data_IF_283847221368
#
_entry.id   IF_283847221368
#
_cell.length_a   1.000
_cell.length_b   1.000
_cell.length_c   1.000
_cell.angle_alpha   90.00
_cell.angle_beta   90.00
_cell.angle_gamma   90.00
#
_symmetry.space_group_name_H-M   'P 1'
#
loop_
_entity.id
_entity.type
_entity.pdbx_description
1 polymer ?
#
# COMPACT_ATOMS: atom_id res chain seq x y z
N UNK A 1 -7.44 8.96 -20.66
CA UNK A 1 -7.71 7.79 -20.02
C UNK A 1 -9.08 6.76 -18.95
N UNK A 2 -9.49 6.11 -19.59
CA UNK A 2 -10.67 5.77 -18.73
C UNK A 2 -10.20 4.77 -17.61
N UNK A 3 -9.72 5.82 -16.72
CA UNK A 3 -9.65 4.73 -15.22
C UNK A 3 -11.04 4.65 -14.59
N UNK A 4 -11.91 3.93 -14.75
CA UNK A 4 -13.33 3.62 -13.70
C UNK A 4 -12.11 3.04 -12.18
N UNK A 5 -12.02 4.41 -11.31
CA UNK A 5 -11.72 3.98 -9.75
C UNK A 5 -12.83 3.17 -9.43
N UNK A 6 -12.48 1.49 -9.22
CA UNK A 6 -13.77 0.67 -8.50
C UNK A 6 -13.14 1.42 -6.71
N UNK A 7 -13.92 2.27 -6.34
CA UNK A 7 -13.51 2.77 -4.67
C UNK A 7 -13.96 1.95 -3.78
N UNK A 8 -13.43 1.02 -3.67
CA UNK A 8 -13.92 -0.38 -3.13
C UNK A 8 -14.21 0.68 -1.41
N UNK A 9 -13.43 1.89 -1.14
CA UNK A 9 -14.06 2.20 0.40
C UNK A 9 -15.24 3.10 0.04
N UNK A 10 -16.01 3.77 -1.16
CA UNK A 10 -17.21 4.50 -1.15
C UNK A 10 -17.99 3.06 -1.29
N UNK A 11 -18.09 2.07 -2.05
CA UNK A 11 -18.95 0.53 -2.32
C UNK A 11 -18.94 0.28 -0.49
N UNK A 12 -18.20 0.16 0.23
CA UNK A 12 -18.14 0.03 1.84
C UNK A 12 -19.25 0.91 2.78
N UNK A 13 -18.68 2.49 2.22
CA UNK A 13 -19.76 3.31 2.93
C UNK A 13 -20.52 3.43 2.36
N UNK A 14 -21.56 3.04 1.00
CA UNK A 14 -22.99 2.65 0.73
C UNK A 14 -23.61 1.62 1.43
N UNK A 15 -22.67 0.45 1.45
CA UNK A 15 -23.33 -0.90 2.07
C UNK A 15 -23.38 -0.47 3.60
N UNK A 16 -22.67 0.23 3.90
CA UNK A 16 -22.63 0.58 6.07
C UNK A 16 -23.93 1.93 6.21
N UNK A 17 -24.23 2.40 5.26
CA UNK A 17 -25.27 3.14 5.45
C UNK A 17 -23.96 4.77 6.16
N UNK A 18 -22.81 4.81 6.02
CA UNK A 18 -21.74 5.54 6.35
C UNK A 18 -22.14 6.90 5.78
N UNK A 19 -22.73 7.98 6.09
CA UNK A 19 -22.50 9.14 4.87
C UNK A 19 -21.31 9.65 4.76
N UNK A 20 -20.77 10.14 3.64
CA UNK A 20 -19.86 11.15 2.73
C UNK A 20 -18.69 10.32 3.17
N UNK A 21 -18.18 9.52 2.63
CA UNK A 21 -16.56 9.69 2.45
C UNK A 21 -16.57 10.68 1.08
N UNK A 22 -16.19 12.14 1.39
CA UNK A 22 -15.58 13.15 0.70
C UNK A 22 -14.16 12.00 0.22
N UNK A 23 -13.75 11.74 -1.18
CA UNK A 23 -13.08 11.21 -1.96
C UNK A 23 -12.26 12.74 -2.04
N UNK A 24 -11.24 13.64 -0.94
CA UNK A 24 -10.55 14.55 -1.10
C UNK A 24 -9.19 13.92 -1.48
N UNK A 25 -8.39 14.67 -2.19
CA UNK A 25 -7.49 14.45 -2.50
C UNK A 25 -6.79 15.62 -1.06
N UNK A 26 -6.35 14.38 -0.05
CA UNK A 26 -5.63 15.37 1.07
C UNK A 26 -4.43 15.41 0.81
N UNK A 27 -3.79 16.65 0.05
CA UNK A 27 -2.22 16.61 0.25
C UNK A 27 -1.87 16.79 1.77
N UNK A 28 -0.19 16.29 1.06
CA UNK A 28 -0.07 16.08 3.02
C UNK A 28 -0.17 17.51 3.92
N UNK A 29 -0.57 16.44 4.77
CA UNK A 29 -0.42 17.71 6.09
C UNK A 29 0.29 17.11 7.00
N UNK A 30 1.50 18.03 7.22
CA UNK A 30 2.55 18.26 8.03
C UNK A 30 2.26 17.42 9.59
N UNK A 31 3.42 16.54 9.47
CA UNK A 31 2.47 15.39 10.58
C UNK A 31 2.74 15.74 11.53
N UNK A 32 2.07 15.68 12.60
CA UNK A 32 1.71 16.11 14.17
C UNK A 32 1.95 15.26 14.90
N UNK A 33 2.52 15.46 16.08
CA UNK A 33 2.95 14.46 17.51
C UNK A 33 1.77 15.23 18.61
N UNK A 34 0.83 14.29 18.41
CA UNK A 34 -0.66 13.82 19.08
C UNK A 34 -0.04 13.45 20.58
N UNK A 35 -1.45 14.16 21.59
CA UNK A 35 -1.25 13.68 22.94
C UNK A 35 -1.31 11.95 23.29
N UNK A 36 -1.83 11.26 22.43
CA UNK A 36 -2.25 10.08 22.41
C UNK A 36 -1.30 9.43 21.03
N UNK A 37 -1.21 7.77 21.51
CA UNK A 37 -0.74 7.40 20.38
C UNK A 37 -1.75 6.69 19.83
N UNK A 38 -1.97 6.72 18.42
CA UNK A 38 -3.31 6.29 17.67
C UNK A 38 -3.03 4.77 16.97
N UNK A 39 -1.87 4.46 17.25
CA UNK A 39 -1.38 3.20 15.92
C UNK A 39 -2.09 2.08 16.51
N UNK A 40 -2.65 1.47 17.38
CA UNK A 40 -3.46 0.38 17.96
C UNK A 40 -4.79 1.35 18.52
N UNK A 41 -5.75 2.32 18.25
CA UNK A 41 -7.07 2.51 18.23
C UNK A 41 -8.09 1.16 18.64
N UNK A 42 -8.07 0.46 17.20
CA UNK A 42 -8.78 -0.13 16.86
C UNK A 42 -8.69 -1.07 18.11
N UNK A 43 -7.48 -1.24 19.11
CA UNK A 43 -7.64 -2.29 20.34
C UNK A 43 -9.15 -2.10 21.24
N UNK A 44 -9.62 -0.67 21.18
CA UNK A 44 -10.46 -0.63 22.51
C UNK A 44 -11.72 -1.10 21.80
N UNK A 45 -12.15 -1.38 20.87
CA UNK A 45 -13.40 -1.34 20.38
C UNK A 45 -13.46 -2.77 19.39
N UNK A 46 -12.23 -3.46 19.47
CA UNK A 46 -12.22 -4.60 18.07
C UNK A 46 -12.50 -6.03 18.92
N UNK A 47 -13.83 -6.59 18.57
CA UNK A 47 -14.45 -7.75 18.99
C UNK A 47 -14.18 -8.93 17.83
N UNK A 48 -14.36 -10.66 17.90
CA UNK A 48 -14.64 -11.76 16.79
C UNK A 48 -15.87 -10.68 16.07
N UNK A 49 -17.12 -10.01 16.44
CA UNK A 49 -18.32 -9.56 15.69
C UNK A 49 -17.69 -8.58 15.30
N UNK A 50 -17.12 -7.41 15.39
CA UNK A 50 -16.38 -6.65 14.61
C UNK A 50 -16.35 -6.77 13.88
N UNK A 51 -14.60 -7.79 13.60
CA UNK A 51 -13.88 -8.77 12.33
C UNK A 51 -14.87 -9.61 11.34
N UNK A 52 -16.21 -10.01 11.90
CA UNK A 52 -16.93 -11.12 10.94
C UNK A 52 -17.67 -9.85 10.04
N UNK A 53 -18.03 -8.43 10.93
CA UNK A 53 -18.96 -7.76 10.38
C UNK A 53 -18.44 -6.85 9.19
N UNK A 54 -17.20 -6.90 9.02
CA UNK A 54 -16.19 -6.09 8.18
C UNK A 54 -15.88 -7.25 7.03
N UNK A 55 -15.45 -8.97 7.47
CA UNK A 55 -15.84 -9.67 6.07
C UNK A 55 -17.04 -9.35 5.38
N UNK A 56 -18.13 -10.00 6.28
CA UNK A 56 -19.36 -9.55 5.31
C UNK A 56 -19.81 -8.82 4.50
N UNK A 57 -19.37 -7.57 4.97
CA UNK A 57 -19.50 -6.09 4.09
C UNK A 57 -18.18 -6.26 3.23
N UNK A 58 -17.47 -6.73 3.14
CA UNK A 58 -16.27 -7.23 2.13
C UNK A 58 -16.95 -7.94 1.34
N UNK A 59 -17.49 -8.97 1.56
CA UNK A 59 -17.50 -10.17 0.57
C UNK A 59 -19.10 -9.63 -0.53
N UNK A 60 -20.04 -9.11 0.40
CA UNK A 60 -21.35 -8.00 -0.13
C UNK A 60 -20.52 -7.43 -1.42
N UNK A 61 -19.71 -6.78 -0.93
CA UNK A 61 -19.20 -5.49 -2.02
C UNK A 61 -18.86 -6.23 -3.21
N UNK A 62 -17.83 -6.95 -3.09
CA UNK A 62 -17.30 -7.95 -3.99
C UNK A 62 -18.00 -9.11 -4.59
N UNK A 63 -18.80 -9.74 -4.08
CA UNK A 63 -19.86 -10.12 -4.99
C UNK A 63 -21.20 -8.67 -5.86
N UNK A 64 -21.10 -7.84 -5.11
CA UNK A 64 -21.81 -6.81 -5.90
C UNK A 64 -20.90 -6.08 -6.92
N UNK A 65 -19.90 -6.11 -6.65
CA UNK A 65 -18.76 -5.54 -7.83
C UNK A 65 -18.37 -6.48 -8.57
N UNK A 66 -18.74 -8.06 -8.63
CA UNK A 66 -17.56 -8.73 -8.93
C UNK A 66 -16.75 -8.98 -10.47
N UNK A 67 -17.81 -8.36 -11.42
CA UNK A 67 -17.48 -7.95 -13.11
C UNK A 67 -15.98 -7.18 -12.65
N UNK A 68 -16.46 -6.10 -12.08
CA UNK A 68 -15.10 -4.81 -11.75
C UNK A 68 -13.91 -5.22 -11.55
N UNK A 69 -14.24 -5.93 -10.29
CA UNK A 69 -12.95 -6.94 -9.50
C UNK A 69 -11.99 -7.81 -10.80
N UNK A 70 -12.87 -8.37 -10.96
CA UNK A 70 -12.48 -9.52 -11.98
C UNK A 70 -11.53 -8.46 -13.53
N UNK A 71 -11.41 -7.53 -13.87
CA UNK A 71 -11.38 -6.96 -14.36
C UNK A 71 -10.28 -5.43 -13.72
N UNK A 72 -10.05 -5.74 -12.70
CA UNK A 72 -9.06 -4.76 -12.12
C UNK A 72 -7.59 -5.18 -12.43
N UNK A 73 -6.73 -4.34 -13.02
CA UNK A 73 -5.55 -4.65 -13.32
C UNK A 73 -4.44 -4.31 -12.38
N UNK A 74 -4.71 -3.54 -11.02
CA UNK A 74 -3.74 -3.50 -9.83
C UNK A 74 -4.11 -1.67 -9.75
N UNK A 75 -3.49 -1.64 -8.45
CA UNK A 75 -3.36 -0.12 -8.44
C UNK A 75 -2.43 0.57 -8.99
N UNK A 76 -2.68 2.10 -8.91
CA UNK A 76 -1.56 2.97 -9.52
C UNK A 76 -1.93 3.42 -8.46
N UNK A 77 -0.31 3.73 -7.51
CA UNK A 77 0.00 4.80 -6.26
C UNK A 77 0.73 5.65 -6.73
N UNK A 78 0.54 6.80 -5.98
CA UNK A 78 1.45 8.06 -6.28
C UNK A 78 2.15 8.15 -4.80
N UNK A 79 3.23 7.99 -4.17
CA UNK A 79 3.72 7.90 -3.24
C UNK A 79 4.59 9.53 -2.94
N UNK A 80 4.46 10.33 -1.74
CA UNK A 80 5.07 11.47 -2.05
C UNK A 80 6.08 11.45 -1.20
N UNK A 81 7.11 12.14 -1.84
CA UNK A 81 8.36 12.26 -0.88
C UNK A 81 8.70 13.36 -0.72
N UNK A 82 9.43 14.27 0.62
CA UNK A 82 10.38 15.37 0.55
C UNK A 82 9.74 16.42 1.20
N UNK A 83 8.52 15.41 2.07
CA UNK A 83 8.02 16.06 3.20
C UNK A 83 9.23 16.39 4.32
N UNK A 84 8.83 17.66 5.26
CA UNK A 84 9.10 17.77 6.45
C UNK A 84 9.88 16.38 7.21
N UNK A 85 10.74 16.16 7.57
CA UNK A 85 10.99 14.59 8.19
C UNK A 85 10.23 14.65 9.45
N UNK A 86 9.41 13.71 9.55
CA UNK A 86 8.77 13.25 10.88
C UNK A 86 9.24 11.73 11.14
N UNK A 87 9.38 12.08 12.34
CA UNK A 87 10.04 10.79 13.24
C UNK A 87 8.78 10.43 14.20
N UNK A 88 8.12 9.46 13.98
CA UNK A 88 6.89 8.89 15.39
C UNK A 88 7.42 8.21 16.49
N UNK A 89 7.65 9.26 17.54
CA UNK A 89 7.48 8.65 19.14
C UNK A 89 6.38 7.94 20.05
N UNK A 90 6.78 6.58 19.86
CA UNK A 90 6.02 6.11 20.25
C UNK A 90 6.08 6.54 22.04
N UNK A 91 4.47 6.31 22.15
CA UNK A 91 4.20 6.86 23.68
C UNK A 91 3.35 5.54 24.75
N UNK A 92 3.56 5.93 25.69
CA UNK A 92 2.72 5.07 26.67
C UNK A 92 1.57 4.95 26.68
N UNK A 93 0.33 6.00 25.94
CA UNK A 93 -0.88 6.09 25.87
C UNK A 93 -1.22 5.34 24.80
N UNK A 94 -0.39 4.75 24.12
CA UNK A 94 -0.87 3.46 22.88
C UNK A 94 -1.33 2.65 23.35
N UNK A 95 -3.03 2.43 22.69
CA UNK A 95 -3.75 1.29 22.93
C UNK A 95 -3.37 0.00 22.27
N UNK A 96 -2.95 -1.01 23.66
CA UNK A 96 -2.03 -2.34 23.37
C UNK A 96 -3.32 -3.47 23.25
N UNK A 97 -3.22 -4.14 22.15
CA UNK A 97 -3.77 -5.46 21.76
C UNK A 97 -3.56 -6.49 22.72
N UNK A 98 -4.29 -7.15 23.04
CA UNK A 98 -4.43 -8.31 23.69
C UNK A 98 -3.82 -9.34 22.98
N UNK A 99 -3.34 -10.35 23.29
CA UNK A 99 -2.87 -12.01 22.61
C UNK A 99 -3.95 -12.48 21.81
N UNK A 100 -4.83 -12.28 22.28
CA UNK A 100 -5.90 -12.69 21.61
C UNK A 100 -6.64 -11.60 20.25
N UNK A 101 -6.54 -10.29 20.49
CA UNK A 101 -6.93 -9.12 19.54
C UNK A 101 -5.68 -9.48 18.12
N UNK A 102 -4.36 -10.09 18.84
CA UNK A 102 -3.65 -10.11 17.88
C UNK A 102 -4.01 -11.62 16.65
N UNK A 103 -3.74 -12.45 17.61
CA UNK A 103 -4.66 -13.80 17.00
C UNK A 103 -5.89 -13.23 15.73
N UNK A 104 -6.71 -12.99 16.28
CA UNK A 104 -7.76 -12.45 15.57
C UNK A 104 -7.88 -11.53 14.49
N UNK A 105 -6.54 -10.24 14.46
CA UNK A 105 -5.99 -9.85 13.06
C UNK A 105 -5.70 -10.89 12.19
N UNK A 106 -4.41 -11.77 12.68
CA UNK A 106 -3.96 -12.87 11.56
C UNK A 106 -5.03 -13.48 11.18
N UNK A 107 -5.95 -13.96 11.59
CA UNK A 107 -6.85 -14.87 11.47
C UNK A 107 -7.93 -13.33 10.26
N UNK A 108 -7.98 -12.30 10.45
CA UNK A 108 -8.99 -11.27 9.75
C UNK A 108 -8.10 -11.28 8.79
N UNK A 109 -6.72 -10.99 8.32
CA UNK A 109 -6.27 -10.61 7.25
C UNK A 109 -5.90 -11.67 6.31
N UNK A 110 -5.96 -12.93 6.91
CA UNK A 110 -5.33 -14.34 6.17
C UNK A 110 -6.67 -14.61 5.33
N UNK A 111 -8.11 -14.60 5.88
CA UNK A 111 -9.47 -14.53 5.36
C UNK A 111 -9.55 -13.29 4.37
N UNK A 112 -9.25 -11.90 4.75
CA UNK A 112 -9.40 -11.16 3.88
C UNK A 112 -8.70 -10.97 2.58
N UNK A 113 -7.48 -11.50 2.70
CA UNK A 113 -6.56 -12.38 1.90
C UNK A 113 -6.77 -13.12 0.98
N UNK A 114 -7.63 -14.25 1.41
CA UNK A 114 -8.12 -15.21 0.84
C UNK A 114 -8.83 -14.56 -0.21
N UNK A 115 -10.56 -14.12 0.46
CA UNK A 115 -11.14 -12.94 -0.12
C UNK A 115 -11.03 -12.61 -1.69
N UNK A 116 -10.14 -11.52 -1.37
CA UNK A 116 -9.16 -10.53 -1.94
C UNK A 116 -8.97 -11.74 -3.50
N UNK A 117 -8.20 -12.46 -3.19
CA UNK A 117 -7.43 -13.09 -4.50
C UNK A 117 -9.07 -13.90 -5.18
N UNK A 118 -9.76 -14.15 -4.66
CA UNK A 118 -11.08 -14.74 -5.20
C UNK A 118 -11.37 -14.07 -6.29
N UNK A 119 -12.01 -13.27 -5.73
CA UNK A 119 -12.36 -12.12 -7.02
C UNK A 119 -11.23 -11.43 -7.75
N UNK A 120 -9.92 -11.15 -7.52
CA UNK A 120 -8.98 -10.16 -8.25
C UNK A 120 -8.01 -11.72 -8.39
N UNK A 121 -7.45 -11.43 -9.54
CA UNK A 121 -6.30 -13.24 -9.94
C UNK A 121 -5.00 -12.34 -9.50
N UNK A 122 -4.27 -12.63 -8.97
CA UNK A 122 -3.04 -12.18 -8.54
C UNK A 122 -2.20 -11.98 -9.85
N UNK A 123 -2.25 -13.10 -11.03
CA UNK A 123 -1.29 -13.62 -11.41
C UNK A 123 -2.09 -12.09 -13.19
N UNK A 124 -3.38 -11.88 -13.05
CA UNK A 124 -3.59 -10.94 -14.15
C UNK A 124 -3.98 -9.34 -13.79
N UNK A 125 -3.10 -8.68 -12.71
CA UNK A 125 -2.94 -7.81 -12.04
C UNK A 125 -1.28 -7.57 -11.78
N UNK A 126 -0.90 -6.12 -11.99
CA UNK A 126 0.12 -5.70 -11.63
C UNK A 126 0.32 -3.93 -10.70
N UNK A 127 0.92 -3.89 -10.57
CA UNK A 127 1.06 -2.51 -9.77
C UNK A 127 1.78 -1.79 -10.51
N UNK A 128 1.57 -0.32 -10.05
CA UNK A 128 2.82 1.22 -10.34
C UNK A 128 2.51 1.78 -9.02
N UNK A 129 4.12 1.72 -8.43
CA UNK A 129 4.65 2.97 -7.17
C UNK A 129 5.23 4.01 -8.15
N UNK A 130 4.80 5.25 -8.52
CA UNK A 130 5.51 6.60 -8.78
C UNK A 130 5.93 7.27 -7.69
N UNK A 131 6.98 7.40 -7.71
CA UNK A 131 7.55 8.80 -6.65
C UNK A 131 7.18 10.04 -6.82
N UNK A 132 6.76 11.18 -6.45
CA UNK A 132 6.41 12.34 -6.98
C UNK A 132 7.08 13.46 -5.53
N UNK A 133 7.64 14.12 -5.98
CA UNK A 133 7.98 15.31 -4.95
C UNK A 133 7.54 16.15 -4.66
N UNK A 134 7.47 17.23 -3.79
CA UNK A 134 6.29 18.21 -3.18
C UNK A 134 7.60 19.09 -2.76
N UNK A 135 7.02 20.36 -3.30
CA UNK A 135 7.40 21.76 -3.15
C UNK A 135 8.74 22.16 -1.73
N UNK A 136 7.89 21.08 -0.79
CA UNK A 136 8.70 21.56 0.58
C UNK A 136 9.99 20.82 0.08
N UNK A 137 10.61 20.00 -0.70
CA UNK A 137 11.56 19.52 -0.72
C UNK A 137 12.76 20.68 -0.93
N UNK A 138 12.39 21.79 -1.36
CA UNK A 138 13.34 23.40 -1.25
C UNK A 138 13.78 23.59 -2.72
N UNK A 139 14.91 23.96 -3.21
CA UNK A 139 15.05 24.83 -3.99
C UNK A 139 15.23 24.20 -5.64
N UNK A 140 15.74 22.65 -5.19
CA UNK A 140 15.91 21.78 -6.10
C UNK A 140 14.61 20.88 -6.62
N UNK A 141 13.03 21.25 -6.09
CA UNK A 141 11.96 21.02 -6.87
C UNK A 141 12.01 20.62 -8.23
N UNK A 142 11.84 21.77 -8.73
CA UNK A 142 11.99 21.71 -10.39
C UNK A 142 13.10 20.74 -10.77
N UNK A 143 14.05 20.41 -10.71
CA UNK A 143 15.17 19.73 -11.16
C UNK A 143 15.06 18.27 -10.78
N UNK A 144 14.60 18.06 -9.78
CA UNK A 144 14.54 16.78 -9.09
C UNK A 144 13.23 16.22 -9.83
N UNK A 145 12.13 16.84 -9.88
CA UNK A 145 10.66 16.63 -10.83
C UNK A 145 11.09 16.20 -12.20
N UNK A 146 11.79 17.22 -12.86
CA UNK A 146 12.26 16.79 -14.66
C UNK A 146 12.51 15.23 -14.21
N UNK A 147 13.77 15.13 -13.36
CA UNK A 147 14.31 13.65 -13.17
C UNK A 147 13.44 12.45 -12.84
N UNK A 148 12.52 12.77 -11.79
CA UNK A 148 11.27 11.82 -11.80
C UNK A 148 10.46 11.63 -13.28
N UNK A 149 10.63 12.47 -13.96
CA UNK A 149 9.68 12.41 -15.34
C UNK A 149 10.35 11.54 -15.94
N UNK A 150 11.86 12.41 -16.18
CA UNK A 150 12.08 11.35 -16.92
C UNK A 150 12.32 10.04 -16.69
N UNK A 151 12.85 9.41 -15.60
CA UNK A 151 12.72 8.15 -15.10
C UNK A 151 11.59 7.60 -15.36
N UNK A 152 10.34 8.11 -15.23
CA UNK A 152 8.79 7.09 -15.15
C UNK A 152 8.27 6.90 -17.07
N UNK A 153 9.53 7.62 -17.36
CA UNK A 153 9.04 7.89 -19.16
C UNK A 153 10.08 6.99 -19.99
N UNK A 154 11.04 6.05 -19.26
CA UNK A 154 12.15 5.60 -19.61
C UNK A 154 11.43 3.96 -20.58
N UNK A 155 11.98 3.95 -21.60
CA UNK A 155 11.64 2.53 -22.13
C UNK A 155 11.49 1.06 -21.63
N UNK A 156 10.08 0.86 -21.52
CA UNK A 156 9.79 -0.78 -20.83
C UNK A 156 10.42 -1.71 -21.27
N UNK A 157 10.78 -1.90 -22.48
CA UNK A 157 11.18 -2.84 -23.15
C UNK A 157 12.68 -2.95 -23.34
N UNK A 158 13.60 -1.87 -22.93
CA UNK A 158 14.73 -1.95 -22.98
C UNK A 158 15.09 -2.03 -21.32
N UNK A 159 14.21 -1.93 -20.43
CA UNK A 159 14.25 -2.20 -18.95
C UNK A 159 13.84 -3.75 -18.92
N UNK A 160 12.89 -3.96 -19.33
CA UNK A 160 12.89 -5.36 -19.83
C UNK A 160 13.92 -6.16 -19.84
N UNK A 161 14.54 -6.29 -21.00
CA UNK A 161 16.01 -7.01 -21.22
C UNK A 161 16.92 -7.17 -20.27
N UNK A 162 16.95 -5.55 -19.64
CA UNK A 162 17.96 -5.54 -18.20
C UNK A 162 17.88 -6.44 -17.79
N UNK A 163 16.48 -6.24 -17.20
CA UNK A 163 15.82 -7.55 -15.57
C UNK A 163 16.33 -8.46 -16.05
N UNK A 164 15.52 -9.08 -17.60
CA UNK A 164 15.60 -10.67 -17.91
C UNK A 164 17.13 -10.55 -17.83
N UNK A 165 17.72 -10.27 -18.29
CA UNK A 165 19.73 -10.86 -18.20
C UNK A 165 20.10 -10.85 -16.92
N UNK A 166 19.67 -10.01 -16.51
CA UNK A 166 19.64 -10.28 -14.42
C UNK A 166 18.91 -11.58 -14.16
N UNK A 167 17.87 -11.29 -14.48
CA UNK A 167 16.80 -13.05 -13.90
C UNK A 167 17.69 -13.99 -14.39
N UNK A 168 17.95 -14.23 -15.43
CA UNK A 168 19.03 -14.94 -16.32
C UNK A 168 20.09 -15.37 -15.57
N UNK A 169 21.34 -14.24 -15.18
CA UNK A 169 22.83 -14.55 -14.20
C UNK A 169 21.79 -15.44 -12.80
N UNK A 170 21.02 -14.59 -12.41
CA UNK A 170 20.41 -14.90 -11.05
C UNK A 170 20.07 -16.71 -11.11
N UNK A 171 19.32 -16.67 -11.93
CA UNK A 171 18.59 -18.33 -12.18
C UNK A 171 19.97 -19.46 -12.40
N UNK A 172 20.99 -18.81 -13.02
CA UNK A 172 22.44 -19.58 -13.00
C UNK A 172 23.12 -19.82 -11.60
N UNK A 173 22.64 -19.28 -10.44
CA UNK A 173 23.42 -19.18 -9.28
C UNK A 173 22.65 -19.60 -8.13
N UNK A 174 23.60 -20.44 -7.25
CA UNK A 174 22.91 -21.24 -5.83
C UNK A 174 22.84 -20.14 -4.57
N UNK A 175 23.76 -18.61 -5.16
CA UNK A 175 23.70 -18.11 -4.18
C UNK A 175 24.32 -17.09 -4.39
N UNK A 176 23.69 -15.87 -4.00
CA UNK A 176 24.37 -14.05 -4.04
C UNK A 176 25.27 -13.49 -2.81
N UNK A 177 26.19 -13.26 -3.47
CA UNK A 177 27.28 -12.33 -2.54
C UNK A 177 26.94 -10.56 -2.63
N UNK A 178 26.67 -10.20 -1.92
CA UNK A 178 26.32 -8.37 -1.78
C UNK A 178 27.57 -8.64 -1.05
N UNK A 179 28.12 -7.38 -1.72
CA UNK A 179 29.49 -6.92 -1.10
C UNK A 179 29.42 -4.97 -1.34
N UNK A 180 29.03 -4.98 0.25
CA UNK A 180 28.88 -3.00 -0.19
C UNK A 180 30.74 -2.53 0.04
N UNK A 181 30.39 -0.93 0.02
CA UNK A 181 31.52 -0.38 -0.18
C UNK A 181 32.50 0.07 1.41
N UNK A 182 31.98 -0.23 2.25
CA UNK A 182 31.81 0.01 3.45
C UNK A 182 32.13 -1.47 4.17
N UNK A 183 32.55 -2.39 3.43
CA UNK A 183 33.21 -3.68 3.99
C UNK A 183 31.72 -4.71 4.70
N UNK A 184 30.29 -4.27 4.02
CA UNK A 184 29.37 -5.17 4.39
C UNK A 184 29.65 -6.34 3.64
N UNK A 185 28.94 -7.69 4.60
CA UNK A 185 29.16 -8.72 3.23
C UNK A 185 27.60 -9.07 3.55
N UNK A 186 26.73 -9.40 2.39
CA UNK A 186 25.85 -10.27 2.78
C UNK A 186 25.46 -11.54 1.62
N UNK A 187 24.94 -12.58 2.30
CA UNK A 187 24.55 -13.55 1.57
C UNK A 187 23.29 -14.31 1.49
N UNK A 188 22.72 -14.62 0.25
CA UNK A 188 21.19 -14.51 0.12
C UNK A 188 21.30 -16.28 -0.70
#
# INVERSE_FOLDING_TARGET
>A
MGLKPVIYRAAVSVLTKRQHYKIGYCGAVANKQYEYDHKDDQAIFMDKKYLERKLEVMQTTYEHYKKEAAGFAGPACIDMFGEEPFEPVAKETVAKLSESQEEMILQYDSRQSQMVNRYIKGEERSFTIIAYPVPEIGEKYEEIFDEIIRINTLDAKVYEKVQQTLIDALDQGEYVHILGTNGNRTDL
#
